data_IF_210214140505
#
_entry.id   IF_210214140505
#
_cell.length_a   1.000
_cell.length_b   1.000
_cell.length_c   1.000
_cell.angle_alpha   90.00
_cell.angle_beta   90.00
_cell.angle_gamma   90.00
#
_symmetry.space_group_name_H-M   'P 1'
#
loop_
_entity.id
_entity.type
_entity.pdbx_description
1 polymer ?
#
# COMPACT_ATOMS: atom_id res chain seq x y z
N UNK A 1 12.79 -9.04 -1.68
CA UNK A 1 11.82 -9.17 -2.69
C UNK A 1 13.33 -9.12 -3.76
N UNK A 2 13.47 -9.12 -4.69
CA UNK A 2 14.39 -9.21 -5.35
C UNK A 2 13.96 -9.02 -6.85
N UNK A 3 12.57 -8.97 -7.65
CA UNK A 3 12.43 -8.73 -8.77
C UNK A 3 10.67 -8.30 -8.62
N UNK A 4 10.02 -7.52 -8.27
CA UNK A 4 8.84 -7.07 -8.51
C UNK A 4 8.60 -6.80 -9.72
N UNK A 5 7.75 -7.56 -10.38
CA UNK A 5 7.62 -7.20 -12.17
C UNK A 5 5.80 -6.82 -11.94
N UNK A 6 6.03 -5.40 -12.51
CA UNK A 6 4.68 -4.38 -12.19
C UNK A 6 4.16 -5.12 -13.19
N UNK A 7 2.23 -5.39 -12.65
CA UNK A 7 1.51 -6.01 -14.19
C UNK A 7 1.70 -7.31 -14.00
N UNK A 8 2.26 -8.15 -13.21
CA UNK A 8 2.22 -9.33 -13.34
C UNK A 8 2.26 -9.82 -11.85
N UNK A 9 3.05 -9.34 -10.92
CA UNK A 9 3.21 -9.33 -9.28
C UNK A 9 1.97 -8.38 -8.83
N UNK A 10 1.18 -9.22 -7.67
CA UNK A 10 0.14 -8.87 -6.93
C UNK A 10 0.97 -8.41 -5.44
N UNK A 11 0.98 -7.26 -4.94
CA UNK A 11 1.49 -6.96 -3.34
C UNK A 11 -0.49 -7.27 -3.05
N UNK A 12 -0.70 -8.17 -2.13
CA UNK A 12 -1.76 -8.30 -1.88
C UNK A 12 -1.47 -7.88 -0.31
N UNK A 13 -2.22 -6.64 0.58
CA UNK A 13 -2.20 -6.20 1.55
C UNK A 13 -3.39 -6.09 2.39
N UNK A 14 -4.63 -6.73 1.88
CA UNK A 14 -5.69 -6.35 2.15
C UNK A 14 -6.12 -6.84 4.13
N UNK A 15 -4.91 -8.08 4.21
CA UNK A 15 -4.98 -8.47 5.35
C UNK A 15 -4.53 -7.70 6.19
N UNK A 16 -3.90 -6.64 6.20
CA UNK A 16 -3.39 -5.40 7.12
C UNK A 16 -4.91 -4.87 7.49
N UNK A 17 -5.71 -4.82 7.02
CA UNK A 17 -7.19 -3.96 7.10
C UNK A 17 -8.09 -4.65 7.41
N UNK A 18 -8.07 -5.91 7.89
CA UNK A 18 -9.19 -6.76 8.34
C UNK A 18 -9.89 -6.35 9.89
N UNK A 19 -8.89 -5.20 10.74
CA UNK A 19 -9.23 -5.31 11.65
C UNK A 19 -10.08 -3.91 11.66
N UNK A 20 -11.48 -3.79 13.23
CA UNK A 20 -12.29 -2.78 13.22
C UNK A 20 -11.57 -1.47 13.08
N UNK A 21 -10.50 -1.30 13.47
CA UNK A 21 -9.53 0.15 13.37
C UNK A 21 -9.11 0.46 11.81
N UNK A 22 -9.71 -0.05 10.61
CA UNK A 22 -9.49 0.38 9.35
C UNK A 22 -10.73 0.51 8.52
N UNK A 23 -11.82 1.32 9.17
CA UNK A 23 -12.78 1.12 9.06
C UNK A 23 -13.31 2.85 8.19
N UNK A 24 -12.94 2.52 7.07
CA UNK A 24 -12.34 3.13 5.61
C UNK A 24 -13.62 2.86 4.48
N UNK A 25 -14.36 3.82 3.47
CA UNK A 25 -14.79 3.20 2.44
C UNK A 25 -13.69 3.44 1.30
N UNK A 26 -12.35 3.88 1.77
CA UNK A 26 -11.42 3.27 0.50
C UNK A 26 -10.11 3.39 1.48
N UNK A 27 -10.11 1.81 2.31
CA UNK A 27 -8.74 1.84 3.32
C UNK A 27 -7.52 2.00 2.56
N UNK A 28 -7.25 2.01 1.12
CA UNK A 28 -5.79 1.55 0.68
C UNK A 28 -5.59 3.58 0.42
N UNK A 29 -6.49 4.43 -0.40
CA UNK A 29 -6.34 5.75 -0.03
C UNK A 29 -6.09 6.57 0.96
N UNK A 30 -6.63 5.62 2.17
CA UNK A 30 -7.01 6.42 3.62
C UNK A 30 -5.45 5.93 4.76
N UNK A 31 -5.61 4.53 3.93
CA UNK A 31 -4.30 3.87 5.34
C UNK A 31 -2.87 3.81 4.45
N UNK A 32 -2.75 3.17 3.12
CA UNK A 32 -1.22 3.10 2.31
C UNK A 32 -1.23 4.55 1.97
N UNK A 33 1.02 4.55 1.94
CA UNK A 33 0.85 5.49 0.97
C UNK A 33 1.76 5.11 0.24
N UNK A 34 2.16 5.26 -0.86
CA UNK A 34 2.88 5.08 -2.06
C UNK A 34 3.95 6.43 -2.08
N UNK A 35 5.62 5.96 -1.56
CA UNK A 35 6.27 7.34 -2.00
C UNK A 35 7.97 6.55 -3.03
N UNK A 36 8.41 7.10 -3.72
CA UNK A 36 9.54 6.47 -4.36
C UNK A 36 10.51 7.47 -5.47
N UNK A 37 11.48 6.70 -5.97
CA UNK A 37 11.97 7.22 -7.15
C UNK A 37 12.16 6.22 -8.19
N UNK A 38 12.45 6.55 -9.43
CA UNK A 38 12.55 5.85 -10.73
C UNK A 38 13.16 4.73 -9.94
N UNK A 39 14.10 4.28 -9.12
CA UNK A 39 14.88 3.21 -8.37
C UNK A 39 14.22 2.50 -7.48
N UNK A 40 13.16 3.01 -6.78
CA UNK A 40 12.96 2.54 -5.60
C UNK A 40 11.48 3.66 -4.96
N UNK A 41 10.73 2.10 -5.11
CA UNK A 41 9.62 2.42 -4.54
C UNK A 41 9.53 1.56 -3.00
N UNK A 42 8.96 2.52 -1.99
CA UNK A 42 8.59 2.33 -0.74
C UNK A 42 6.49 2.76 -0.46
N UNK A 43 6.21 1.35 0.02
CA UNK A 43 4.67 1.21 0.54
C UNK A 43 4.83 0.98 1.71
N UNK A 44 4.03 2.15 1.94
CA UNK A 44 4.39 2.74 3.55
C UNK A 44 2.63 2.30 4.03
N UNK A 45 2.29 2.12 5.57
CA UNK A 45 1.13 2.25 6.25
C UNK A 45 1.03 2.74 7.69
N UNK A 46 0.14 3.02 7.80
CA UNK A 46 -0.89 3.32 8.92
C UNK A 46 -1.48 1.96 9.80
N UNK A 47 -0.65 1.14 10.55
CA UNK A 47 -1.03 0.08 11.33
C UNK A 47 -1.72 0.42 12.29
N UNK A 48 -1.99 1.48 12.72
CA UNK A 48 -2.85 2.30 13.97
C UNK A 48 -4.30 1.95 13.57
N UNK A 49 -4.47 3.10 12.31
CA UNK A 49 -5.96 3.12 11.69
C UNK A 49 -5.91 4.62 11.83
N UNK A 50 -5.19 5.21 12.45
CA UNK A 50 -5.04 7.25 12.39
C UNK A 50 -5.99 7.74 11.66
N UNK A 51 -5.52 7.47 10.09
CA UNK A 51 -6.27 7.93 9.10
C UNK A 51 -5.16 9.58 8.96
N UNK A 52 -5.88 10.20 8.97
CA UNK A 52 -5.21 11.79 8.75
C UNK A 52 -4.28 12.55 9.45
N UNK A 53 -4.11 11.73 10.52
CA UNK A 53 -2.56 12.48 11.92
C UNK A 53 -1.81 10.84 12.25
N UNK A 54 -1.21 9.95 11.13
CA UNK A 54 -1.12 8.69 11.13
C UNK A 54 0.47 9.20 11.44
N UNK A 55 1.14 7.58 12.00
CA UNK A 55 2.36 7.75 11.74
C UNK A 55 2.43 6.45 10.69
N UNK A 56 3.31 7.15 9.66
CA UNK A 56 3.37 5.51 8.89
C UNK A 56 4.90 4.97 8.57
N UNK A 57 4.42 3.13 9.14
CA UNK A 57 5.44 2.31 8.40
C UNK A 57 5.75 1.74 7.38
N UNK A 58 6.93 1.50 7.11
CA UNK A 58 7.27 0.83 5.90
C UNK A 58 6.86 -0.32 5.99
N UNK A 59 6.07 -1.14 4.61
CA UNK A 59 5.50 -2.26 4.87
C UNK A 59 6.07 -3.31 3.38
N UNK A 60 6.42 -2.47 2.79
CA UNK A 60 7.44 -3.19 1.54
C UNK A 60 8.35 -2.00 0.87
N UNK A 61 9.93 -2.35 0.43
CA UNK A 61 10.51 -1.75 -0.16
C UNK A 61 10.36 -2.87 -2.14
N UNK A 62 10.21 -1.91 -2.82
CA UNK A 62 10.26 -2.68 -4.62
C UNK A 62 11.81 -2.19 -4.68
N UNK A 63 13.04 -2.70 -5.02
CA UNK A 63 14.09 -2.08 -5.68
C UNK A 63 14.07 -2.08 -7.49
N UNK A 64 14.19 -1.23 -7.91
CA UNK A 64 14.88 -1.14 -9.32
C UNK A 64 12.97 -1.00 -9.89
N UNK A 65 12.12 0.00 -8.86
CA UNK A 65 10.37 -0.50 -9.49
C UNK A 65 10.04 1.43 -9.31
N UNK A 66 9.90 2.20 -10.41
CA UNK A 66 9.52 3.45 -10.25
C UNK A 66 8.76 3.53 -10.03
N UNK A 67 7.55 4.78 -8.99
CA UNK A 67 6.70 4.77 -8.19
C UNK A 67 5.31 5.47 -9.49
N UNK A 68 5.53 5.87 -10.71
CA UNK A 68 5.30 5.98 -11.67
C UNK A 68 4.16 4.91 -12.33
N UNK A 69 4.89 3.62 -12.35
CA UNK A 69 4.30 2.68 -12.61
C UNK A 69 3.33 1.72 -11.95
N UNK A 70 3.03 2.11 -11.05
CA UNK A 70 1.88 1.55 -10.40
C UNK A 70 0.45 2.49 -10.55
N UNK A 71 -0.21 1.08 -10.46
CA UNK A 71 -1.79 1.78 -10.61
C UNK A 71 -2.77 0.80 -9.20
N UNK A 72 -3.05 1.94 -7.99
CA UNK A 72 -3.45 1.61 -7.07
C UNK A 72 -5.04 0.92 -7.45
N UNK A 73 -5.18 -0.33 -7.33
CA UNK A 73 -6.94 -0.72 -7.72
C UNK A 73 -7.51 -1.04 -6.33
N UNK A 74 -7.49 -0.16 -5.82
CA UNK A 74 -8.76 0.00 -4.67
C UNK A 74 -9.23 -1.40 -4.16
N UNK A 75 -9.49 -1.99 -2.98
CA UNK A 75 -10.29 -3.20 -2.11
C UNK A 75 -11.26 -2.92 -2.23
N UNK A 76 -11.85 -3.07 -3.76
CA UNK A 76 -13.56 -3.08 -3.35
C UNK A 76 -13.59 -4.41 -2.59
N UNK A 77 -14.41 -4.21 -1.42
CA UNK A 77 -15.36 -5.10 -0.76
C UNK A 77 -15.65 -6.18 -1.19
N UNK A 78 -15.36 -7.31 -0.86
CA UNK A 78 -15.97 -8.78 -1.36
C UNK A 78 -17.42 -8.65 -0.98
N UNK A 79 -18.36 -8.76 -1.29
CA UNK A 79 -20.06 -8.98 -1.35
C UNK A 79 -20.69 -9.40 -0.52
#
# INVERSE_FOLDING_TARGET
MLDFEVGVDLLNVSQVFRGRRFRSNDPVSDFVEIQGSSRRTVIRIDIDGVGESRELRSLAILKGVDVNTFTLDGLSDAS
#
